data_IF_497630863211
#
_entry.id   IF_497630863211
#
_cell.length_a   1.000
_cell.length_b   1.000
_cell.length_c   1.000
_cell.angle_alpha   90.00
_cell.angle_beta   90.00
_cell.angle_gamma   90.00
#
_symmetry.space_group_name_H-M   'P 1'
#
loop_
_entity.id
_entity.type
_entity.pdbx_description
1 polymer ?
#
# COMPACT_ATOMS: atom_id res chain seq x y z
N UNK A 1 -14.09 0.42 -16.35
CA UNK A 1 -12.90 0.31 -17.54
C UNK A 1 -12.08 -0.19 -17.61
N UNK A 2 -12.18 -1.84 -16.82
CA UNK A 2 -11.37 -2.20 -15.67
C UNK A 2 -10.69 -3.74 -17.11
N UNK A 3 -11.66 -4.29 -17.91
CA UNK A 3 -11.05 -4.94 -18.48
C UNK A 3 -10.37 -4.58 -19.91
N UNK A 4 -9.86 -3.46 -20.16
CA UNK A 4 -9.31 -3.35 -21.48
C UNK A 4 -9.80 -3.22 -22.77
N UNK A 5 -11.26 -3.03 -22.29
CA UNK A 5 -12.41 -2.63 -23.71
C UNK A 5 -11.88 -1.26 -24.41
N UNK A 6 -11.34 -0.64 -23.56
CA UNK A 6 -11.56 0.70 -23.88
C UNK A 6 -11.74 2.00 -23.12
N UNK A 7 -12.23 3.01 -23.58
CA UNK A 7 -12.32 4.26 -22.21
C UNK A 7 -14.05 3.82 -22.41
N UNK A 8 -14.55 5.18 -21.02
CA UNK A 8 -15.43 4.93 -21.03
C UNK A 8 -17.31 4.65 -22.14
N UNK A 9 -16.53 5.89 -22.99
CA UNK A 9 -17.66 5.80 -23.93
C UNK A 9 -17.63 5.00 -24.61
N UNK A 10 -16.66 4.46 -25.32
CA UNK A 10 -16.58 2.83 -25.55
C UNK A 10 -17.36 1.96 -24.98
N UNK A 11 -16.61 1.75 -23.70
CA UNK A 11 -17.49 0.72 -22.56
C UNK A 11 -19.15 0.70 -22.44
N UNK A 12 -19.42 2.20 -22.43
CA UNK A 12 -20.80 2.58 -22.49
C UNK A 12 -21.75 2.14 -23.93
N UNK A 13 -21.19 2.37 -25.29
CA UNK A 13 -21.78 1.68 -26.18
C UNK A 13 -21.61 0.20 -26.20
N UNK A 14 -20.59 -0.37 -25.78
CA UNK A 14 -20.65 -1.77 -25.91
C UNK A 14 -21.39 -2.81 -25.22
N UNK A 15 -22.07 -1.92 -23.90
CA UNK A 15 -23.06 -2.13 -22.51
C UNK A 15 -24.49 -2.13 -23.11
N UNK A 16 -24.59 -1.04 -24.23
CA UNK A 16 -25.81 -0.70 -24.79
C UNK A 16 -26.00 -1.30 -25.96
N UNK A 17 -25.01 -2.03 -26.73
CA UNK A 17 -25.09 -3.01 -27.83
C UNK A 17 -25.42 -4.34 -27.69
N UNK A 18 -25.59 -4.26 -26.37
CA UNK A 18 -25.87 -5.82 -25.90
C UNK A 18 -25.01 -6.99 -25.72
N UNK A 19 -23.69 -6.03 -26.06
CA UNK A 19 -22.54 -7.37 -26.65
C UNK A 19 -21.83 -8.08 -24.87
N UNK A 20 -22.00 -7.37 -23.74
CA UNK A 20 -21.92 -8.08 -22.34
C UNK A 20 -23.23 -7.96 -21.83
N UNK A 21 -22.86 -9.62 -21.38
CA UNK A 21 -23.29 -10.26 -20.60
C UNK A 21 -22.86 -10.43 -19.07
N UNK A 22 -23.64 -10.78 -17.95
CA UNK A 22 -23.54 -10.67 -16.68
C UNK A 22 -24.35 -12.11 -15.98
N UNK A 23 -23.46 -13.20 -16.06
CA UNK A 23 -23.90 -14.60 -15.59
C UNK A 23 -25.08 -14.98 -16.41
N UNK A 24 -24.58 -14.72 -18.24
CA UNK A 24 -25.34 -15.32 -19.07
C UNK A 24 -26.37 -14.41 -19.23
N UNK A 25 -26.95 -13.03 -18.58
CA UNK A 25 -27.96 -12.10 -18.93
C UNK A 25 -27.28 -10.90 -19.34
N UNK A 26 -27.92 -10.29 -20.64
CA UNK A 26 -27.57 -9.58 -21.85
C UNK A 26 -27.89 -8.29 -20.31
N UNK A 27 -27.01 -7.45 -20.50
CA UNK A 27 -26.92 -5.98 -19.26
C UNK A 27 -26.96 -5.24 -20.73
N UNK A 28 -27.62 -4.16 -20.51
CA UNK A 28 -27.99 -3.16 -21.08
C UNK A 28 -28.05 -1.98 -20.20
N UNK A 29 -28.23 -1.79 -18.84
CA UNK A 29 -28.00 -0.40 -18.30
C UNK A 29 -26.95 -0.54 -17.27
N UNK A 30 -26.02 0.93 -18.26
CA UNK A 30 -24.48 1.36 -17.79
C UNK A 30 -24.35 1.92 -16.15
N UNK A 31 -25.48 1.65 -15.55
CA UNK A 31 -25.58 1.60 -14.31
C UNK A 31 -25.72 0.69 -13.22
N UNK A 32 -25.91 -0.59 -13.97
CA UNK A 32 -25.42 -1.89 -13.80
C UNK A 32 -24.07 -2.56 -12.56
N UNK A 33 -24.41 -3.02 -11.16
CA UNK A 33 -23.19 -3.07 -10.21
C UNK A 33 -22.60 -4.27 -10.62
N UNK A 34 -21.78 -4.85 -10.79
CA UNK A 34 -21.46 -6.09 -10.82
C UNK A 34 -20.51 -6.38 -9.44
N UNK A 35 -20.72 -7.50 -9.15
CA UNK A 35 -20.01 -8.25 -7.79
C UNK A 35 -18.91 -9.03 -8.17
N UNK A 36 -18.03 -9.03 -6.94
CA UNK A 36 -16.69 -9.54 -7.28
C UNK A 36 -16.87 -11.50 -7.99
N UNK A 37 -17.76 -11.55 -7.76
CA UNK A 37 -17.73 -12.85 -8.18
C UNK A 37 -18.80 -13.26 -9.39
N UNK A 38 -19.30 -12.38 -9.91
CA UNK A 38 -20.48 -12.15 -11.48
C UNK A 38 -18.90 -12.51 -12.38
N UNK A 39 -19.93 -13.57 -13.22
CA UNK A 39 -18.94 -13.67 -14.43
C UNK A 39 -19.19 -13.25 -15.58
N UNK A 40 -18.43 -11.90 -16.17
CA UNK A 40 -18.51 -10.85 -17.02
C UNK A 40 -17.95 -11.72 -18.60
N UNK A 41 -18.90 -11.77 -19.83
CA UNK A 41 -18.83 -12.09 -21.03
C UNK A 41 -18.85 -10.57 -22.16
N UNK A 42 -17.89 -10.79 -22.76
CA UNK A 42 -17.65 -10.07 -24.13
C UNK A 42 -17.71 -10.44 -25.52
N UNK A 43 -18.80 -10.79 -25.44
CA UNK A 43 -18.88 -11.69 -27.50
C UNK A 43 -18.28 -13.01 -26.96
N UNK A 44 -18.94 -13.73 -26.36
CA UNK A 44 -18.80 -15.04 -25.59
C UNK A 44 -17.34 -15.34 -25.30
N UNK A 45 -16.33 -14.26 -24.79
CA UNK A 45 -15.53 -14.04 -24.37
C UNK A 45 -15.23 -13.97 -23.07
N UNK A 46 -15.10 -15.16 -21.86
CA UNK A 46 -14.86 -14.34 -20.27
C UNK A 46 -13.97 -13.70 -20.10
N UNK A 47 -14.29 -12.44 -19.95
CA UNK A 47 -13.41 -11.27 -19.07
C UNK A 47 -13.19 -11.57 -17.52
N UNK A 48 -11.55 -11.67 -17.47
CA UNK A 48 -10.85 -11.95 -16.02
C UNK A 48 -11.37 -10.74 -15.38
N UNK A 49 -11.48 -10.32 -14.18
CA UNK A 49 -11.46 -9.31 -13.47
C UNK A 49 -10.27 -8.78 -13.34
N UNK A 50 -10.42 -7.48 -13.69
CA UNK A 50 -9.10 -6.71 -14.10
C UNK A 50 -8.34 -6.56 -12.74
N UNK A 51 -8.83 -6.80 -11.72
CA UNK A 51 -8.20 -6.01 -10.59
C UNK A 51 -7.32 -7.54 -9.86
N UNK A 52 -5.96 -7.58 -9.28
CA UNK A 52 -5.42 -8.06 -8.57
C UNK A 52 -5.04 -7.81 -7.50
N UNK A 53 -5.11 -7.94 -6.43
CA UNK A 53 -4.32 -8.04 -4.83
C UNK A 53 -3.83 -9.22 -4.51
N UNK A 54 -2.55 -8.80 -4.36
CA UNK A 54 -1.14 -9.51 -3.02
C UNK A 54 -1.04 -9.19 -2.38
N UNK A 55 -1.31 -9.41 -0.70
CA UNK A 55 -0.75 -9.59 0.17
C UNK A 55 0.74 -10.53 0.37
N UNK A 56 1.92 -9.63 0.70
CA UNK A 56 3.27 -9.95 0.42
C UNK A 56 3.94 -9.63 2.15
N UNK A 57 4.14 -10.74 2.68
CA UNK A 57 4.85 -10.45 3.84
C UNK A 57 6.95 -10.26 3.10
N UNK A 58 7.03 -8.95 2.77
CA UNK A 58 7.94 -8.48 2.37
C UNK A 58 9.49 -9.13 2.76
N UNK A 59 9.89 -10.04 1.76
CA UNK A 59 11.32 -10.43 2.49
C UNK A 59 12.46 -8.96 2.53
N UNK A 60 13.47 -8.90 3.42
CA UNK A 60 14.87 -8.27 3.63
C UNK A 60 15.23 -8.22 2.10
N UNK A 61 16.25 -7.61 1.77
CA UNK A 61 17.11 -7.48 0.61
C UNK A 61 16.22 -6.83 -0.96
N UNK A 62 14.61 -6.48 -0.38
CA UNK A 62 13.77 -6.26 -1.99
C UNK A 62 13.64 -4.84 -1.25
N UNK A 63 13.55 -4.09 -2.99
CA UNK A 63 13.22 -2.75 -2.98
C UNK A 63 11.73 -2.55 -3.48
N UNK A 64 11.00 -1.91 -2.83
CA UNK A 64 9.23 -1.40 -3.22
C UNK A 64 9.50 -0.50 -4.48
N UNK A 65 9.48 -1.19 -5.75
CA UNK A 65 10.27 -0.26 -7.13
C UNK A 65 9.51 -1.56 -8.18
N UNK A 66 9.14 -0.99 -9.45
CA UNK A 66 8.48 -1.78 -9.92
C UNK A 66 9.84 -2.58 -10.79
N UNK A 67 11.03 -1.67 -10.98
CA UNK A 67 11.86 -1.99 -11.69
C UNK A 67 13.39 -1.35 -11.10
N UNK A 68 14.42 -1.86 -11.00
CA UNK A 68 16.11 -1.12 -10.51
C UNK A 68 17.41 -2.08 -11.28
N UNK A 69 17.71 -1.34 -11.27
CA UNK A 69 18.95 -1.83 -12.07
C UNK A 69 20.27 -2.48 -11.18
N UNK A 70 20.12 -2.03 -10.21
CA UNK A 70 20.95 -2.83 -8.92
C UNK A 70 20.28 -3.47 -7.74
N UNK A 71 19.22 -3.16 -7.45
CA UNK A 71 18.52 -3.89 -6.53
C UNK A 71 17.13 -4.69 -6.84
N UNK A 72 16.83 -6.16 -6.29
CA UNK A 72 15.85 -6.70 -6.65
C UNK A 72 14.76 -6.52 -5.85
N UNK A 73 13.39 -6.07 -6.81
CA UNK A 73 12.33 -5.57 -6.63
C UNK A 73 11.34 -6.82 -6.00
N UNK A 74 10.23 -6.01 -5.32
CA UNK A 74 9.38 -6.84 -5.03
C UNK A 74 8.51 -7.38 -6.03
N UNK A 75 8.45 -6.89 -6.68
CA UNK A 75 7.09 -6.98 -8.21
C UNK A 75 8.05 -7.73 -8.60
N UNK A 76 9.38 -8.56 -9.19
CA UNK A 76 9.97 -9.69 -9.14
C UNK A 76 9.81 -10.97 -8.66
N UNK A 77 8.69 -10.78 -7.37
CA UNK A 77 7.97 -11.85 -6.49
C UNK A 77 6.69 -12.21 -6.78
N UNK A 78 5.87 -11.79 -8.15
CA UNK A 78 4.65 -12.10 -8.57
C UNK A 78 4.59 -12.05 -10.00
N UNK A 79 3.61 -12.62 -10.19
CA UNK A 79 4.18 -13.57 -11.76
C UNK A 79 2.50 -11.84 -12.12
N UNK A 80 2.64 -10.86 -12.08
CA UNK A 80 1.70 -10.01 -13.06
C UNK A 80 2.68 -8.94 -13.01
N UNK A 81 2.58 -8.75 -14.05
CA UNK A 81 3.33 -8.10 -14.53
C UNK A 81 3.08 -5.72 -14.56
N UNK A 82 1.44 -5.52 -14.09
CA UNK A 82 1.18 -4.35 -14.20
C UNK A 82 0.61 -4.01 -12.77
N UNK A 83 1.02 -4.54 -11.72
CA UNK A 83 0.85 -4.22 -10.26
C UNK A 83 2.04 -3.10 -9.85
N UNK A 84 1.70 -2.82 -9.08
CA UNK A 84 2.61 -1.98 -8.46
C UNK A 84 2.54 -1.93 -6.58
N UNK A 85 3.20 -1.37 -5.84
CA UNK A 85 3.31 -1.37 -4.33
C UNK A 85 2.59 -0.44 -3.68
N UNK A 86 1.36 -0.30 -2.81
CA UNK A 86 0.84 0.43 -2.01
C UNK A 86 1.55 0.79 -0.62
N UNK A 87 2.30 1.88 -0.74
CA UNK A 87 3.68 2.43 -0.36
C UNK A 87 4.75 1.71 -0.16
N UNK A 88 5.69 1.90 0.55
CA UNK A 88 7.09 1.69 0.62
C UNK A 88 8.07 1.10 1.75
N UNK A 89 8.25 0.11 2.11
CA UNK A 89 9.30 -0.35 3.11
C UNK A 89 10.72 -0.39 2.82
N UNK A 90 11.56 0.31 3.50
CA UNK A 90 12.93 -0.08 3.33
C UNK A 90 13.57 -1.21 2.89
N UNK A 91 14.50 -1.27 1.82
CA UNK A 91 15.10 -2.66 1.43
C UNK A 91 15.58 -3.99 2.60
N UNK A 92 16.16 -3.63 4.01
CA UNK A 92 16.14 -3.98 5.26
C UNK A 92 14.96 -4.15 5.93
N UNK A 93 14.08 -3.76 5.40
CA UNK A 93 12.46 -3.67 6.49
C UNK A 93 11.65 -4.55 5.87
N UNK A 94 11.20 -5.48 6.92
CA UNK A 94 10.39 -6.66 6.19
C UNK A 94 8.86 -6.58 6.96
N UNK A 95 8.03 -7.44 6.02
CA UNK A 95 6.46 -7.10 6.87
C UNK A 95 5.53 -7.01 5.97
N UNK A 96 4.23 -6.30 6.27
CA UNK A 96 2.94 -6.26 5.17
C UNK A 96 3.05 -5.41 3.93
N UNK A 97 3.19 -6.04 3.54
CA UNK A 97 3.50 -5.16 1.85
C UNK A 97 2.03 -5.24 0.89
N UNK A 98 1.43 -4.48 0.39
CA UNK A 98 0.36 -4.95 -0.34
C UNK A 98 0.76 -4.12 -1.86
N UNK A 99 0.34 -4.95 -2.83
CA UNK A 99 0.58 -5.10 -4.48
C UNK A 99 -0.87 -5.31 -5.13
N UNK A 100 -0.80 -4.45 -6.09
CA UNK A 100 -2.25 -4.24 -6.76
C UNK A 100 -2.13 -3.51 -8.23
N UNK A 101 -2.96 -3.38 -8.73
CA UNK A 101 -3.31 -3.09 -10.19
C UNK A 101 -4.32 -1.46 -10.10
N UNK A 102 -4.92 -1.87 -8.73
CA UNK A 102 -6.04 -0.59 -8.81
C UNK A 102 -5.70 0.23 -8.25
N UNK A 103 -5.40 1.69 -9.01
CA UNK A 103 -5.50 2.57 -8.53
C UNK A 103 -6.05 3.35 -7.78
N UNK A 104 -7.37 2.95 -7.84
CA UNK A 104 -8.57 3.42 -7.06
C UNK A 104 -8.11 3.10 -5.47
N UNK A 105 -7.95 2.02 -5.10
CA UNK A 105 -7.59 1.64 -3.72
C UNK A 105 -6.43 2.31 -3.65
N UNK A 106 -5.30 2.14 -4.21
CA UNK A 106 -3.64 3.43 -3.61
C UNK A 106 -4.05 4.29 -3.71
N UNK A 107 -4.60 5.28 -4.23
CA UNK A 107 -5.53 6.59 -3.70
C UNK A 107 -6.03 6.24 -2.42
N UNK A 108 -7.08 5.35 -2.32
CA UNK A 108 -7.86 5.46 -1.05
C UNK A 108 -6.97 4.92 0.18
N UNK A 109 -5.90 4.49 0.17
CA UNK A 109 -5.11 4.35 1.42
C UNK A 109 -3.76 4.99 1.47
N UNK A 110 -3.10 5.45 0.26
CA UNK A 110 -2.01 6.34 0.51
C UNK A 110 -2.68 7.49 0.65
N UNK A 111 -3.55 8.54 0.34
CA UNK A 111 -3.38 9.88 -0.04
C UNK A 111 -3.63 10.26 2.07
N UNK A 112 -2.73 10.99 1.80
CA UNK A 112 -2.35 11.83 3.52
C UNK A 112 -3.47 11.83 4.24
N UNK A 113 -4.79 12.13 3.49
CA UNK A 113 -5.68 12.83 4.21
C UNK A 113 -6.46 11.55 4.74
N UNK A 114 -6.30 10.25 4.44
CA UNK A 114 -7.02 9.48 4.44
C UNK A 114 -6.33 8.93 6.15
N UNK A 115 -5.53 9.55 6.62
CA UNK A 115 -4.57 9.15 7.76
C UNK A 115 -4.36 7.36 8.76
N UNK A 116 -4.22 6.61 7.67
CA UNK A 116 -4.31 5.39 7.84
C UNK A 116 -3.18 4.81 8.54
N UNK A 117 -3.82 4.30 9.52
CA UNK A 117 -2.27 4.36 10.53
C UNK A 117 -1.08 3.01 10.00
N UNK A 118 -0.45 2.77 10.77
CA UNK A 118 1.04 2.06 9.82
C UNK A 118 1.56 1.41 11.26
N UNK A 119 1.69 0.45 11.93
CA UNK A 119 1.88 -0.39 13.11
C UNK A 119 3.42 -1.24 12.77
N UNK A 120 4.14 -0.60 13.41
CA UNK A 120 5.97 -1.14 13.04
C UNK A 120 6.05 -1.57 14.44
N UNK A 121 6.79 -3.14 14.33
CA UNK A 121 7.57 -3.42 15.50
C UNK A 121 9.27 -3.27 15.23
N UNK A 122 9.71 -2.44 16.16
CA UNK A 122 10.90 -2.06 16.18
C UNK A 122 11.94 -2.42 17.27
N UNK A 123 13.11 -2.68 16.45
CA UNK A 123 14.20 -3.15 17.46
C UNK A 123 15.07 -2.04 17.60
N UNK A 124 15.95 -1.93 18.94
CA UNK A 124 16.56 -0.57 18.80
C UNK A 124 18.11 -1.33 19.65
N UNK A 125 19.37 -0.89 19.79
CA UNK A 125 20.33 -0.67 20.16
C UNK A 125 20.54 -0.14 21.60
N UNK A 126 20.06 0.75 21.65
CA UNK A 126 19.91 1.65 23.20
C UNK A 126 18.72 1.15 24.08
N UNK A 127 19.06 1.31 25.54
CA UNK A 127 17.42 1.49 26.17
C UNK A 127 16.70 1.96 25.66
N UNK A 128 15.50 1.79 25.49
CA UNK A 128 14.27 2.39 25.60
C UNK A 128 14.08 2.78 27.26
N UNK A 129 13.21 4.28 27.16
CA UNK A 129 12.94 4.87 28.49
C UNK A 129 11.72 5.40 27.92
N UNK A 130 10.80 5.76 29.04
CA UNK A 130 9.03 5.96 29.40
C UNK A 130 9.24 7.68 28.48
N UNK A 131 9.45 8.68 28.88
CA UNK A 131 10.01 9.72 28.16
C UNK A 131 10.41 9.82 27.03
N UNK A 132 10.51 8.81 26.17
CA UNK A 132 10.25 8.30 25.09
C UNK A 132 9.00 8.43 24.12
N UNK A 133 7.93 8.34 25.30
CA UNK A 133 6.39 8.14 24.58
C UNK A 133 6.14 9.58 24.51
N UNK A 134 6.13 10.60 25.44
CA UNK A 134 5.69 12.11 25.27
C UNK A 134 6.89 12.15 23.99
N UNK A 135 8.44 12.14 23.93
CA UNK A 135 8.62 12.77 22.83
C UNK A 135 8.08 12.60 21.12
N UNK A 136 7.61 10.59 21.05
CA UNK A 136 6.98 10.67 20.06
C UNK A 136 5.38 11.10 20.00
N UNK A 137 4.79 11.21 20.93
CA UNK A 137 3.78 11.87 20.92
C UNK A 137 3.35 13.21 20.98
N UNK A 138 4.43 14.31 21.09
CA UNK A 138 4.95 15.37 20.43
C UNK A 138 5.25 16.05 19.06
N UNK A 139 5.75 14.93 18.34
CA UNK A 139 6.16 14.78 16.93
C UNK A 139 7.89 15.28 17.05
N UNK A 140 8.42 14.45 16.76
CA UNK A 140 9.86 14.61 16.54
C UNK A 140 10.25 15.16 15.04
N UNK A 141 11.21 15.81 15.37
CA UNK A 141 12.41 17.15 14.20
C UNK A 141 12.83 15.92 13.85
N UNK A 142 13.16 15.59 12.54
CA UNK A 142 14.02 15.04 11.66
C UNK A 142 14.76 15.77 10.79
N UNK A 143 15.86 15.38 10.15
CA UNK A 143 16.40 16.22 8.87
C UNK A 143 16.63 17.48 9.24
N UNK A 144 16.65 18.05 10.39
CA UNK A 144 16.99 19.85 10.99
C UNK A 144 16.13 20.50 11.29
N UNK A 145 14.36 20.21 10.46
CA UNK A 145 13.28 20.77 10.65
C UNK A 145 12.06 20.82 10.11
N UNK A 146 12.38 19.22 9.71
CA UNK A 146 11.05 18.48 9.62
C UNK A 146 10.21 18.06 10.99
N UNK A 147 9.34 18.31 11.09
CA UNK A 147 8.63 18.05 12.10
C UNK A 147 7.58 16.68 11.91
N UNK A 148 7.57 15.75 12.43
CA UNK A 148 6.85 14.45 12.05
C UNK A 148 6.24 14.28 12.73
N UNK A 149 4.52 14.26 12.34
CA UNK A 149 3.42 14.12 12.80
C UNK A 149 3.57 13.56 14.62
N UNK A 150 2.90 13.86 15.50
CA UNK A 150 2.16 13.09 16.35
C UNK A 150 2.46 11.69 16.06
N UNK A 151 3.19 10.61 17.40
CA UNK A 151 3.01 9.30 16.86
C UNK A 151 2.91 7.99 17.86
N UNK A 152 2.66 7.43 18.25
CA UNK A 152 2.42 6.44 19.15
C UNK A 152 3.35 5.24 19.39
N UNK A 153 4.02 5.22 20.48
CA UNK A 153 5.35 4.66 20.91
C UNK A 153 4.46 3.39 22.67
N UNK A 154 4.59 2.26 22.01
CA UNK A 154 3.89 1.17 22.87
C UNK A 154 5.83 1.06 23.16
N UNK A 155 5.86 0.72 24.27
CA UNK A 155 7.12 0.06 24.86
C UNK A 155 6.91 -1.32 25.17
N UNK A 156 7.53 -2.37 24.63
CA UNK A 156 7.07 -3.71 25.34
C UNK A 156 8.53 -4.28 26.77
N UNK A 157 9.85 -3.78 25.90
CA UNK A 157 10.88 -4.37 26.76
C UNK A 157 11.84 -3.09 26.26
N UNK A 158 13.15 -3.48 27.53
CA UNK A 158 13.99 -2.20 26.85
C UNK A 158 14.32 -2.13 25.16
N UNK A 159 14.54 -3.07 24.77
CA UNK A 159 15.15 -2.76 23.26
C UNK A 159 13.91 -3.10 22.18
N UNK A 160 12.51 -3.27 22.57
CA UNK A 160 11.31 -3.37 21.66
C UNK A 160 10.56 -2.74 21.98
N UNK A 161 9.55 -1.98 20.84
CA UNK A 161 8.63 -1.30 21.13
C UNK A 161 7.62 -1.58 19.49
N UNK A 162 6.66 -1.23 20.16
CA UNK A 162 5.78 -1.15 18.56
C UNK A 162 5.68 0.68 18.34
N UNK A 163 5.78 1.03 17.13
CA UNK A 163 5.38 2.34 16.73
C UNK A 163 4.17 2.35 16.01
N UNK A 164 3.17 3.31 16.15
CA UNK A 164 2.01 3.68 15.16
C UNK A 164 2.46 4.89 14.62
N UNK A 165 2.70 5.23 13.20
CA UNK A 165 2.75 6.43 12.36
C UNK A 165 1.47 6.81 10.99
N UNK A 166 0.66 7.93 11.00
CA UNK A 166 -0.05 8.06 10.20
C UNK A 166 -0.16 8.45 8.87
N UNK A 167 1.51 8.80 8.73
CA UNK A 167 2.36 9.41 7.40
C UNK A 167 3.50 8.49 7.24
N UNK A 168 4.27 8.83 6.06
CA UNK A 168 5.64 7.86 5.78
C UNK A 168 6.89 8.62 5.36
N UNK A 169 7.14 9.10 5.60
CA UNK A 169 8.37 9.77 5.64
C UNK A 169 9.87 8.95 4.92
N UNK A 170 10.33 9.31 3.91
CA UNK A 170 11.81 8.51 3.82
C UNK A 170 12.54 8.45 5.04
N UNK A 171 13.12 6.94 5.17
CA UNK A 171 13.61 6.31 6.75
C UNK A 171 12.66 7.41 8.18
N UNK A 172 11.84 7.42 7.98
CA UNK A 172 11.03 7.90 8.82
C UNK A 172 11.32 7.63 10.03
N UNK A 173 10.88 6.20 10.37
CA UNK A 173 11.38 5.59 11.80
C UNK A 173 12.95 5.30 12.03
N UNK A 174 13.89 5.10 11.30
CA UNK A 174 15.26 4.64 11.55
C UNK A 174 15.42 6.28 11.97
N UNK A 175 14.99 7.15 11.50
CA UNK A 175 16.03 8.47 11.90
C UNK A 175 14.58 9.78 13.24
N UNK A 176 13.76 9.15 13.12
CA UNK A 176 13.08 9.38 14.62
C UNK A 176 13.92 8.68 15.45
N UNK A 177 14.20 7.31 15.79
CA UNK A 177 14.66 6.87 16.57
C UNK A 177 16.13 7.04 16.72
N UNK A 178 16.67 7.30 15.84
CA UNK A 178 18.61 7.98 15.33
C UNK A 178 18.48 9.37 16.48
N UNK A 179 17.40 10.35 15.94
CA UNK A 179 17.73 11.64 16.39
C UNK A 179 17.55 11.50 17.75
N UNK A 180 16.48 10.57 18.71
CA UNK A 180 16.01 10.55 20.23
C UNK A 180 17.05 9.58 20.77
N UNK A 181 17.68 8.67 20.45
CA UNK A 181 18.53 7.41 21.13
C UNK A 181 19.77 7.95 21.12
N UNK A 182 20.45 9.01 20.13
CA UNK A 182 21.85 9.82 19.51
C UNK A 182 22.20 11.00 20.54
N UNK A 183 20.79 11.55 21.36
CA UNK A 183 21.28 12.87 21.81
C UNK A 183 21.08 12.62 23.52
N UNK A 184 21.18 11.34 23.78
CA UNK A 184 21.04 11.11 25.00
C UNK A 184 22.25 10.58 25.70
#
# INVERSE_FOLDING_TARGET
>A
MCCNLGNANKCKNLIKSSRIKVNNQIIKDIRYQVELDDIIVFDDIMLKWPFVYYMLNKPKGYICANHDKKYKCVIDLIDQDDCYCLGRLDIGTTGLLLITNDKTLSKRLLLPENHIDKKYYVTVKNKLTEDLIEIFNNGIIIDQQVKCKPSYLEIIDDYHCYLTINEGRYHQIKKCFYHVITKY
#
